data_IF_252568363556
#
_entry.id   IF_252568363556
#
_cell.length_a   1.000
_cell.length_b   1.000
_cell.length_c   1.000
_cell.angle_alpha   90.00
_cell.angle_beta   90.00
_cell.angle_gamma   90.00
#
_symmetry.space_group_name_H-M   'P 1'
#
loop_
_entity.id
_entity.type
_entity.pdbx_description
1 polymer ?
#
# COMPACT_ATOMS: atom_id res chain seq x y z
N UNK A 1 -83.92 2.59 -57.13
CA UNK A 1 -83.32 3.76 -56.73
C UNK A 1 -81.20 3.31 -57.26
N UNK A 2 -80.63 3.34 -57.80
CA UNK A 2 -79.12 3.43 -57.20
C UNK A 2 -78.54 4.23 -56.60
N UNK A 3 -78.10 3.43 -55.55
CA UNK A 3 -77.44 4.05 -54.42
C UNK A 3 -76.09 4.64 -54.58
N UNK A 4 -76.46 6.13 -55.01
CA UNK A 4 -75.22 7.03 -55.39
C UNK A 4 -74.11 7.53 -54.09
N UNK A 5 -73.03 6.98 -53.74
CA UNK A 5 -72.00 7.38 -53.16
C UNK A 5 -71.61 8.53 -53.95
N UNK A 6 -70.86 9.80 -53.28
CA UNK A 6 -70.18 10.47 -53.67
C UNK A 6 -68.76 10.23 -53.35
N UNK A 7 -68.08 10.12 -54.25
CA UNK A 7 -66.39 9.99 -53.82
C UNK A 7 -65.62 11.38 -53.75
N UNK A 8 -65.19 11.76 -52.68
CA UNK A 8 -64.48 12.79 -51.94
C UNK A 8 -63.41 13.06 -52.19
N UNK A 9 -62.01 13.89 -52.34
CA UNK A 9 -60.84 13.69 -52.54
C UNK A 9 -60.24 13.36 -51.55
N UNK A 10 -58.82 13.10 -51.32
CA UNK A 10 -58.27 12.91 -49.87
C UNK A 10 -57.78 13.82 -48.65
N UNK A 11 -58.21 15.22 -49.66
CA UNK A 11 -57.95 16.16 -48.82
C UNK A 11 -58.88 17.08 -48.67
N UNK A 12 -60.13 16.47 -48.49
CA UNK A 12 -61.89 16.96 -48.72
C UNK A 12 -61.84 16.75 -47.13
N UNK A 13 -62.48 17.92 -46.04
CA UNK A 13 -63.19 18.17 -44.90
C UNK A 13 -64.78 17.61 -44.92
N UNK A 14 -64.85 16.82 -45.84
CA UNK A 14 -66.68 16.95 -46.14
C UNK A 14 -67.23 16.29 -45.06
N UNK A 15 -68.93 16.78 -44.83
CA UNK A 15 -69.53 16.15 -43.58
C UNK A 15 -70.68 16.06 -44.50
N UNK A 16 -71.46 14.80 -44.56
CA UNK A 16 -73.16 14.54 -45.01
C UNK A 16 -73.44 15.04 -43.80
N UNK A 17 -75.40 15.41 -44.21
CA UNK A 17 -76.10 15.40 -43.12
C UNK A 17 -77.22 14.13 -43.62
N UNK A 18 -77.28 13.26 -42.55
CA UNK A 18 -78.32 12.42 -42.88
C UNK A 18 -79.34 11.96 -41.57
N UNK A 19 -80.88 12.49 -42.09
CA UNK A 19 -81.35 12.65 -41.16
C UNK A 19 -81.20 13.21 -39.93
N UNK A 20 -80.82 14.29 -39.84
CA UNK A 20 -80.20 15.40 -39.07
C UNK A 20 -79.31 15.31 -38.42
N UNK A 21 -78.63 14.33 -38.54
CA UNK A 21 -77.37 13.63 -38.12
C UNK A 21 -75.52 14.17 -39.25
N UNK A 22 -75.06 14.96 -38.37
CA UNK A 22 -73.53 14.96 -39.40
C UNK A 22 -72.69 13.72 -39.29
N UNK A 23 -72.51 13.02 -40.31
CA UNK A 23 -71.49 11.99 -40.53
C UNK A 23 -70.06 12.91 -40.94
N UNK A 24 -68.67 12.54 -41.18
CA UNK A 24 -67.85 12.61 -41.70
C UNK A 24 -67.44 11.34 -42.94
N UNK A 25 -67.40 12.06 -44.03
CA UNK A 25 -66.91 10.82 -44.80
C UNK A 25 -65.88 9.95 -44.78
N UNK A 26 -65.94 8.67 -44.59
CA UNK A 26 -64.70 7.99 -44.59
C UNK A 26 -63.74 8.65 -45.73
N UNK A 27 -61.89 8.67 -46.10
CA UNK A 27 -61.26 8.77 -46.94
C UNK A 27 -61.06 7.51 -47.58
N UNK A 28 -61.14 6.89 -48.41
CA UNK A 28 -61.36 5.85 -49.46
C UNK A 28 -60.38 6.07 -50.05
N UNK A 29 -58.71 5.59 -50.48
CA UNK A 29 -57.61 6.15 -51.02
C UNK A 29 -58.08 5.21 -52.92
N UNK A 30 -57.03 5.59 -54.05
CA UNK A 30 -57.53 5.30 -55.21
C UNK A 30 -57.48 3.73 -55.08
N UNK A 31 -57.19 2.82 -54.26
CA UNK A 31 -57.40 1.63 -54.13
C UNK A 31 -58.62 0.56 -53.44
N UNK A 32 -59.08 1.64 -53.08
CA UNK A 32 -60.21 1.63 -52.19
C UNK A 32 -60.32 0.86 -50.41
N UNK A 33 -59.00 1.01 -50.35
CA UNK A 33 -58.98 1.24 -48.50
C UNK A 33 -59.37 2.58 -48.32
N UNK A 34 -60.12 2.25 -47.03
CA UNK A 34 -60.29 3.29 -45.97
C UNK A 34 -58.79 4.26 -45.27
N UNK A 35 -58.77 5.52 -45.44
CA UNK A 35 -58.09 6.01 -44.71
C UNK A 35 -58.23 6.49 -43.38
N UNK A 36 -57.65 5.81 -42.09
CA UNK A 36 -57.36 6.45 -41.01
C UNK A 36 -56.29 7.12 -40.51
N UNK A 37 -56.08 8.74 -40.67
CA UNK A 37 -54.87 9.37 -39.86
C UNK A 37 -54.81 8.96 -39.13
N UNK A 38 -54.10 8.11 -38.28
CA UNK A 38 -53.71 7.95 -36.82
C UNK A 38 -52.34 9.12 -36.25
N UNK A 39 -53.04 9.99 -35.62
CA UNK A 39 -51.87 10.93 -34.70
C UNK A 39 -51.71 11.02 -33.45
N UNK A 40 -51.75 10.11 -33.16
CA UNK A 40 -51.57 9.57 -31.65
C UNK A 40 -52.15 7.79 -31.60
N UNK A 41 -51.85 7.78 -29.82
CA UNK A 41 -51.32 6.14 -29.61
C UNK A 41 -52.43 5.49 -29.28
N UNK A 42 -53.75 6.61 -28.92
CA UNK A 42 -55.13 6.40 -28.44
C UNK A 42 -55.76 6.33 -29.63
N UNK A 43 -55.94 7.14 -30.24
CA UNK A 43 -56.63 6.89 -31.91
C UNK A 43 -56.46 5.76 -32.40
N UNK A 44 -55.15 5.26 -32.05
CA UNK A 44 -54.56 3.62 -33.03
C UNK A 44 -55.62 2.60 -31.95
N UNK A 45 -55.45 2.51 -30.39
CA UNK A 45 -56.16 1.73 -29.79
C UNK A 45 -57.59 1.58 -30.40
N UNK A 46 -58.44 3.46 -30.29
CA UNK A 46 -59.80 3.08 -30.30
C UNK A 46 -59.94 2.54 -32.22
N UNK A 47 -59.38 2.76 -33.29
CA UNK A 47 -59.09 2.07 -34.48
C UNK A 47 -58.99 0.45 -34.24
N UNK A 48 -57.79 -0.38 -33.43
CA UNK A 48 -57.56 -1.24 -33.42
C UNK A 48 -59.17 -2.38 -32.86
N UNK A 49 -59.56 -1.05 -31.77
CA UNK A 49 -60.76 -2.01 -31.23
C UNK A 49 -62.41 -2.12 -32.28
N UNK A 50 -62.05 -1.31 -33.61
CA UNK A 50 -63.13 -1.11 -34.03
C UNK A 50 -63.28 -2.36 -35.28
N UNK A 51 -61.98 -2.85 -35.75
CA UNK A 51 -61.72 -3.92 -36.26
C UNK A 51 -62.03 -5.21 -35.62
N UNK A 52 -62.56 -4.92 -34.88
CA UNK A 52 -62.83 -6.29 -33.67
C UNK A 52 -62.48 -7.49 -33.98
N UNK A 53 -62.70 -8.75 -34.69
CA UNK A 53 -62.04 -10.38 -34.54
C UNK A 53 -61.52 -10.02 -36.50
N UNK A 54 -60.90 -9.46 -36.98
CA UNK A 54 -60.48 -9.68 -37.48
C UNK A 54 -59.12 -9.46 -37.85
N UNK A 55 -58.33 -9.87 -39.22
CA UNK A 55 -57.17 -9.99 -39.14
C UNK A 55 -56.52 -8.61 -39.28
N UNK A 56 -55.70 -8.12 -38.26
CA UNK A 56 -55.19 -7.10 -38.90
C UNK A 56 -53.25 -7.37 -39.35
N UNK A 57 -53.15 -7.55 -40.41
CA UNK A 57 -51.66 -7.55 -41.17
C UNK A 57 -51.05 -5.66 -41.02
N UNK A 58 -49.72 -6.01 -39.75
CA UNK A 58 -49.15 -5.14 -39.83
C UNK A 58 -48.01 -5.34 -40.37
N UNK A 59 -47.63 -4.34 -41.64
CA UNK A 59 -46.29 -4.38 -42.45
C UNK A 59 -45.05 -4.01 -41.53
N UNK A 60 -44.68 -4.05 -40.28
CA UNK A 60 -42.95 -3.81 -40.01
C UNK A 60 -41.95 -2.70 -41.10
N UNK A 61 -42.18 -2.01 -41.37
CA UNK A 61 -40.83 -1.06 -42.43
C UNK A 61 -39.97 -0.75 -41.41
N UNK A 62 -39.17 -2.33 -40.31
CA UNK A 62 -37.72 -1.83 -39.72
C UNK A 62 -36.90 -0.84 -40.87
N UNK A 63 -36.40 -0.21 -40.34
CA UNK A 63 -35.35 0.65 -41.20
C UNK A 63 -34.25 -0.09 -40.70
N UNK A 64 -33.74 -1.31 -40.91
CA UNK A 64 -32.11 -1.85 -40.94
C UNK A 64 -31.00 -0.67 -40.88
N UNK A 65 -30.78 -1.22 -39.69
CA UNK A 65 -29.48 -0.44 -39.00
C UNK A 65 -28.43 -0.21 -40.01
N UNK A 66 -27.62 0.54 -40.43
CA UNK A 66 -26.47 1.38 -41.41
C UNK A 66 -25.45 -0.32 -41.37
N UNK A 67 -24.84 -1.30 -42.25
CA UNK A 67 -23.92 -2.08 -41.92
C UNK A 67 -23.16 -1.95 -41.38
N UNK A 68 -22.57 -1.01 -40.71
CA UNK A 68 -21.44 0.06 -40.03
C UNK A 68 -22.29 0.34 -38.60
N UNK A 69 -23.54 0.42 -38.19
CA UNK A 69 -24.09 0.40 -37.09
C UNK A 69 -23.04 -0.16 -36.06
N UNK A 70 -23.26 -0.17 -34.80
CA UNK A 70 -22.25 -1.00 -33.60
C UNK A 70 -23.35 -1.93 -33.57
N UNK A 71 -23.11 -3.35 -33.64
CA UNK A 71 -23.63 -4.23 -32.84
C UNK A 71 -23.74 -4.77 -31.57
N UNK A 72 -25.13 -5.12 -31.11
CA UNK A 72 -24.57 -5.41 -29.40
C UNK A 72 -23.66 -6.25 -29.07
N UNK A 73 -23.02 -6.79 -29.54
CA UNK A 73 -21.24 -7.63 -29.41
C UNK A 73 -20.28 -5.95 -29.45
N UNK A 74 -20.43 -5.15 -29.99
CA UNK A 74 -19.18 -4.14 -30.22
C UNK A 74 -19.77 -3.27 -29.22
N UNK A 75 -20.71 -2.81 -28.93
CA UNK A 75 -21.44 -2.15 -27.82
C UNK A 75 -21.23 -2.75 -26.13
N UNK A 76 -21.24 -4.14 -26.02
CA UNK A 76 -20.84 -4.51 -24.66
C UNK A 76 -19.72 -4.80 -24.57
N UNK A 77 -18.28 -5.11 -25.71
CA UNK A 77 -17.50 -5.01 -25.81
C UNK A 77 -17.06 -3.58 -25.12
N UNK A 78 -17.59 -2.03 -25.87
CA UNK A 78 -17.07 -0.98 -25.55
C UNK A 78 -17.40 -0.85 -24.19
N UNK A 79 -18.50 -0.62 -23.77
CA UNK A 79 -19.01 -0.59 -22.26
C UNK A 79 -17.98 -1.99 -21.23
N UNK A 80 -17.56 -3.08 -21.62
CA UNK A 80 -16.47 -3.81 -20.94
C UNK A 80 -15.21 -2.95 -20.71
N UNK A 81 -14.93 -1.88 -21.84
CA UNK A 81 -13.37 -1.41 -22.12
C UNK A 81 -13.76 -0.27 -21.40
N UNK A 82 -14.97 0.07 -21.12
CA UNK A 82 -15.09 1.86 -20.00
C UNK A 82 -14.98 1.52 -18.81
N UNK A 83 -15.50 0.15 -18.30
CA UNK A 83 -15.48 -0.30 -16.72
C UNK A 83 -13.64 -0.52 -16.50
N UNK A 84 -13.15 -1.45 -17.66
CA UNK A 84 -11.98 -1.56 -16.88
C UNK A 84 -10.90 -0.38 -17.06
N UNK A 85 -11.07 1.09 -17.68
CA UNK A 85 -10.34 1.89 -17.68
C UNK A 85 -10.40 2.70 -16.34
N UNK A 86 -11.79 2.53 -16.03
CA UNK A 86 -12.27 3.03 -14.41
C UNK A 86 -12.12 2.29 -13.34
N UNK A 87 -11.72 0.91 -13.48
CA UNK A 87 -11.73 0.16 -12.56
C UNK A 87 -9.71 0.29 -12.51
N UNK A 88 -8.64 0.75 -13.50
CA UNK A 88 -7.68 0.79 -13.23
C UNK A 88 -7.09 2.52 -13.27
N UNK A 89 -7.97 3.87 -13.31
CA UNK A 89 -8.11 4.72 -12.77
C UNK A 89 -8.24 4.50 -10.77
N UNK A 90 -9.00 3.93 -10.81
CA UNK A 90 -9.15 3.65 -8.96
C UNK A 90 -7.84 2.98 -8.59
N UNK A 91 -7.49 1.71 -9.45
CA UNK A 91 -6.10 0.75 -8.84
C UNK A 91 -5.07 2.51 -8.94
N UNK A 92 -4.97 3.11 -9.99
CA UNK A 92 -3.63 4.07 -10.25
C UNK A 92 -3.90 5.07 -8.88
N UNK A 93 -4.82 5.34 -8.53
CA UNK A 93 -5.20 6.35 -7.72
C UNK A 93 -4.68 5.89 -6.47
N UNK A 94 -5.13 4.87 -5.71
CA UNK A 94 -5.01 4.07 -4.78
C UNK A 94 -3.00 3.55 -4.60
N UNK A 95 -2.34 3.45 -5.71
CA UNK A 95 -1.13 3.13 -5.58
C UNK A 95 -0.16 5.36 -5.60
N UNK A 96 -1.14 6.26 -5.88
CA UNK A 96 -0.64 7.31 -5.97
C UNK A 96 -0.31 7.68 -4.42
N UNK A 97 -1.49 6.95 -3.58
CA UNK A 97 -1.34 7.43 -2.05
C UNK A 97 -0.24 6.58 -1.20
N UNK A 98 0.27 5.50 -1.78
CA UNK A 98 1.12 4.57 -0.89
C UNK A 98 2.69 5.43 -1.64
N UNK A 99 2.81 5.36 0.04
CA UNK A 99 4.56 5.96 0.64
C UNK A 99 5.26 4.64 0.58
N UNK A 100 6.23 4.18 0.29
CA UNK A 100 6.74 3.44 0.21
C UNK A 100 7.92 3.88 1.44
N UNK A 101 7.72 3.75 3.03
CA UNK A 101 8.39 4.22 3.57
C UNK A 101 9.76 3.09 4.06
N UNK A 102 10.65 3.51 4.02
CA UNK A 102 12.09 2.78 3.81
C UNK A 102 12.83 2.96 5.11
N UNK A 103 13.22 2.47 6.16
CA UNK A 103 13.93 2.59 6.98
C UNK A 103 14.99 2.15 6.78
N UNK A 104 15.95 3.41 5.90
CA UNK A 104 17.00 2.88 5.56
C UNK A 104 18.31 2.85 7.48
N UNK A 105 18.53 1.67 7.14
CA UNK A 105 19.24 1.07 8.27
C UNK A 105 20.65 1.87 8.01
N UNK A 106 21.20 2.97 8.90
CA UNK A 106 22.73 3.26 8.42
C UNK A 106 23.36 2.68 10.29
N UNK A 107 24.39 1.61 9.69
CA UNK A 107 25.08 1.68 10.84
C UNK A 107 25.76 2.56 11.21
N UNK A 108 26.16 2.03 12.98
CA UNK A 108 26.66 3.86 13.14
C UNK A 108 25.06 5.16 14.05
N UNK A 109 23.74 4.79 13.14
CA UNK A 109 22.76 5.88 13.49
C UNK A 109 22.45 5.60 15.12
N UNK A 110 22.52 4.71 15.49
CA UNK A 110 22.08 4.25 16.74
C UNK A 110 22.84 5.40 18.04
N UNK A 111 21.98 6.12 19.29
CA UNK A 111 22.35 6.63 20.03
C UNK A 111 23.73 6.28 20.70
N UNK A 112 24.74 6.94 20.93
CA UNK A 112 25.83 6.56 21.50
C UNK A 112 25.74 6.82 22.98
N UNK A 113 26.09 6.42 23.66
CA UNK A 113 25.88 5.68 25.31
C UNK A 113 27.06 5.83 26.00
N UNK A 114 27.22 6.33 27.15
CA UNK A 114 28.45 6.37 28.00
C UNK A 114 28.53 5.29 29.33
N UNK A 115 29.39 4.30 29.45
CA UNK A 115 29.08 3.80 30.45
C UNK A 115 30.74 3.88 31.25
N UNK A 116 30.27 4.01 32.80
CA UNK A 116 31.79 4.33 33.68
C UNK A 116 31.69 2.92 34.88
N UNK A 117 32.42 2.42 34.43
CA UNK A 117 32.92 1.18 35.18
C UNK A 117 33.64 0.93 36.42
N UNK A 118 33.93 0.63 37.17
CA UNK A 118 35.12 0.20 37.91
C UNK A 118 35.12 -1.16 38.43
N UNK A 119 36.55 -1.18 39.03
CA UNK A 119 36.73 -2.82 38.59
C UNK A 119 36.28 -3.34 40.43
N UNK A 120 35.39 -4.90 40.01
CA UNK A 120 35.11 -5.32 41.57
C UNK A 120 36.56 -6.24 42.08
N UNK A 121 35.81 -6.68 43.50
CA UNK A 121 36.73 -7.63 44.25
C UNK A 121 36.09 -8.47 44.30
N UNK A 122 36.34 -10.16 43.56
CA UNK A 122 38.01 -10.11 43.06
C UNK A 122 38.02 -9.25 41.45
N UNK A 123 39.08 -8.97 41.08
CA UNK A 123 39.17 -8.53 40.11
C UNK A 123 39.83 -9.88 39.11
N UNK A 124 40.18 -10.82 39.60
CA UNK A 124 40.79 -12.11 39.02
C UNK A 124 39.44 -12.60 38.33
N UNK A 125 38.14 -11.69 38.54
CA UNK A 125 37.37 -13.26 37.59
C UNK A 125 36.72 -12.21 36.49
N UNK A 126 35.70 -12.55 35.72
CA UNK A 126 35.04 -11.66 34.75
C UNK A 126 33.68 -11.04 35.65
N UNK A 127 33.50 -9.95 35.64
CA UNK A 127 32.62 -8.82 35.72
C UNK A 127 32.04 -8.38 34.55
N UNK A 128 30.99 -8.42 34.50
CA UNK A 128 29.88 -7.91 33.40
C UNK A 128 30.39 -6.40 33.52
N UNK A 129 30.33 -5.45 32.64
CA UNK A 129 30.23 -4.45 32.21
C UNK A 129 28.98 -3.92 31.80
N UNK A 130 29.04 -4.12 30.41
CA UNK A 130 27.79 -3.91 30.17
C UNK A 130 26.79 -5.07 29.94
N UNK A 131 25.03 -5.11 29.85
CA UNK A 131 24.27 -5.91 29.36
C UNK A 131 23.65 -5.33 28.16
N UNK A 132 23.45 -5.66 27.18
CA UNK A 132 22.66 -4.63 26.01
C UNK A 132 21.20 -5.17 26.04
N UNK A 133 20.71 -4.19 25.99
CA UNK A 133 19.18 -4.58 25.84
C UNK A 133 18.33 -5.62 24.80
N UNK A 134 17.86 -6.37 25.34
CA UNK A 134 16.87 -7.80 24.57
C UNK A 134 17.08 -7.60 23.30
N UNK A 135 17.83 -8.53 22.48
CA UNK A 135 17.78 -8.14 21.28
C UNK A 135 19.01 -7.32 20.03
N UNK A 136 19.56 -6.30 21.01
CA UNK A 136 20.76 -5.78 20.41
C UNK A 136 21.70 -6.27 20.92
N UNK A 137 22.71 -6.01 19.64
CA UNK A 137 24.43 -6.34 19.91
C UNK A 137 24.99 -4.63 20.63
N UNK A 138 26.16 -4.89 21.09
CA UNK A 138 27.39 -3.94 21.65
C UNK A 138 28.17 -3.29 20.42
N UNK A 139 28.41 -2.06 20.36
CA UNK A 139 29.19 -2.06 19.26
C UNK A 139 30.22 -1.07 19.73
N UNK A 140 31.32 -0.85 20.46
CA UNK A 140 32.21 -0.03 21.49
C UNK A 140 32.74 0.90 20.02
N UNK A 141 32.86 2.25 20.89
CA UNK A 141 33.63 3.28 19.84
C UNK A 141 35.15 3.84 20.90
N UNK A 142 34.69 3.57 21.84
CA UNK A 142 35.63 4.03 22.92
C UNK A 142 35.80 3.23 24.25
N UNK A 143 37.02 2.62 24.49
CA UNK A 143 37.29 2.31 26.01
C UNK A 143 38.43 2.59 26.31
N UNK A 144 38.17 3.61 27.22
CA UNK A 144 39.21 4.19 28.44
C UNK A 144 39.60 3.82 29.73
N UNK A 145 40.44 2.94 29.96
CA UNK A 145 40.83 2.56 31.18
C UNK A 145 41.99 2.95 31.74
N UNK A 146 42.24 2.96 33.08
CA UNK A 146 42.64 3.89 34.07
C UNK A 146 43.06 2.88 35.42
N UNK A 147 44.42 2.58 35.63
CA UNK A 147 44.74 2.32 37.16
C UNK A 147 45.23 3.01 38.40
N UNK A 148 44.63 2.95 39.61
CA UNK A 148 45.51 4.23 40.56
C UNK A 148 46.07 3.01 41.36
N UNK A 149 46.96 1.97 41.50
CA UNK A 149 47.52 1.11 41.55
C UNK A 149 49.03 1.35 41.36
N UNK A 150 49.57 1.03 42.44
CA UNK A 150 51.18 0.52 42.27
C UNK A 150 51.56 -1.10 41.39
N UNK A 151 52.22 -1.15 40.32
CA UNK A 151 52.75 -2.48 40.00
C UNK A 151 52.05 -2.70 38.63
N UNK A 152 52.68 -2.76 37.37
CA UNK A 152 51.47 -3.34 36.53
C UNK A 152 50.85 -4.18 36.02
N UNK A 153 49.57 -4.48 36.22
CA UNK A 153 48.58 -4.81 35.76
C UNK A 153 48.21 -4.83 34.50
N UNK A 154 47.68 -6.48 34.01
CA UNK A 154 46.79 -6.60 32.71
C UNK A 154 45.31 -6.74 33.15
N UNK A 155 44.93 -5.03 32.26
CA UNK A 155 43.10 -4.72 32.47
C UNK A 155 42.49 -5.68 30.65
N UNK A 156 41.85 -6.03 30.70
CA UNK A 156 41.03 -6.65 29.40
C UNK A 156 40.03 -6.41 29.38
N UNK A 157 39.12 -6.59 28.11
CA UNK A 157 37.75 -6.05 27.84
C UNK A 157 37.31 -6.88 26.72
N UNK A 158 36.37 -7.32 26.72
CA UNK A 158 36.22 -8.62 25.63
C UNK A 158 34.59 -8.75 25.70
N UNK A 159 34.14 -9.07 24.73
CA UNK A 159 32.69 -9.90 24.33
C UNK A 159 32.35 -11.20 25.89
N UNK A 160 31.37 -11.29 26.01
CA UNK A 160 30.33 -12.77 26.10
C UNK A 160 31.22 -13.00 27.50
N UNK A 161 30.48 -14.54 27.88
CA UNK A 161 31.63 -14.51 29.80
C UNK A 161 32.16 -15.32 29.46
N UNK A 162 33.17 -15.64 28.98
CA UNK A 162 34.90 -16.32 29.28
C UNK A 162 35.56 -15.51 29.89
N UNK A 163 36.53 -16.30 30.70
CA UNK A 163 37.54 -15.65 31.40
C UNK A 163 38.57 -15.09 31.66
N UNK A 164 38.91 -15.15 30.36
CA UNK A 164 40.19 -13.96 30.11
C UNK A 164 40.45 -14.33 28.46
N UNK A 165 40.72 -13.07 27.64
CA UNK A 165 41.05 -12.85 26.66
C UNK A 165 42.37 -14.04 26.06
N UNK A 166 42.83 -14.17 26.59
CA UNK A 166 43.83 -15.24 26.79
C UNK A 166 43.52 -16.97 26.56
N UNK A 167 42.21 -16.68 26.76
CA UNK A 167 41.26 -17.85 26.80
C UNK A 167 40.44 -17.83 25.61
N UNK A 168 40.28 -17.09 25.06
CA UNK A 168 39.36 -16.36 24.04
C UNK A 168 38.99 -15.21 23.29
N UNK A 169 40.38 -15.31 22.36
CA UNK A 169 41.21 -14.50 22.10
C UNK A 169 40.37 -13.65 20.68
N UNK A 170 39.45 -14.24 19.89
CA UNK A 170 38.27 -13.79 18.51
C UNK A 170 37.43 -13.16 19.39
N UNK A 171 37.21 -12.84 21.04
CA UNK A 171 36.08 -11.61 21.45
C UNK A 171 36.88 -10.53 22.24
N UNK A 172 38.50 -10.55 21.80
CA UNK A 172 38.85 -9.35 22.22
C UNK A 172 38.26 -7.59 21.57
N UNK A 173 38.21 -6.78 22.70
CA UNK A 173 37.80 -5.76 22.58
C UNK A 173 39.18 -4.69 22.51
N UNK A 174 39.51 -4.60 23.76
CA UNK A 174 41.24 -3.83 24.07
C UNK A 174 41.53 -4.88 25.32
N UNK A 175 43.04 -4.01 25.76
CA UNK A 175 43.54 -4.84 26.65
C UNK A 175 44.53 -3.57 27.18
N UNK A 176 45.40 -3.74 27.77
CA UNK A 176 46.09 -2.73 28.11
C UNK A 176 46.88 -3.19 29.40
N UNK A 177 48.63 -3.10 29.67
CA UNK A 177 49.04 -3.09 31.00
C UNK A 177 48.99 -1.84 31.74
N UNK A 178 48.41 -1.18 32.64
CA UNK A 178 48.39 -0.24 33.49
C UNK A 178 49.17 -0.19 34.57
N UNK A 179 49.55 0.45 35.15
CA UNK A 179 50.13 1.06 36.23
C UNK A 179 50.64 2.36 36.52
N UNK A 180 49.66 2.97 38.10
CA UNK A 180 49.86 4.02 38.45
C UNK A 180 50.82 5.36 38.27
N UNK A 181 52.61 4.20 38.20
CA UNK A 181 53.36 5.37 38.41
C UNK A 181 54.35 4.80 37.01
N UNK A 182 53.71 4.37 36.00
CA UNK A 182 53.75 4.29 34.59
C UNK A 182 52.74 4.44 33.58
N UNK A 183 51.98 3.45 32.78
CA UNK A 183 50.88 3.91 31.79
C UNK A 183 49.61 3.90 33.12
N UNK A 184 49.42 5.10 33.63
CA UNK A 184 47.86 5.13 34.25
C UNK A 184 46.78 5.17 33.92
N UNK A 185 47.03 5.24 32.59
CA UNK A 185 45.70 5.60 31.33
C UNK A 185 45.94 5.07 30.59
N UNK A 186 44.93 4.52 29.55
CA UNK A 186 45.28 4.24 27.95
C UNK A 186 43.87 4.23 27.73
N UNK A 187 43.44 5.03 26.48
CA UNK A 187 42.35 4.52 25.52
C UNK A 187 42.25 3.86 24.16
N UNK A 188 41.86 3.57 23.94
CA UNK A 188 41.77 2.57 22.18
C UNK A 188 40.17 3.43 21.87
N UNK A 189 39.93 4.20 20.36
CA UNK A 189 39.24 4.81 19.96
C UNK A 189 39.12 4.18 18.67
N UNK A 190 37.88 4.13 18.32
CA UNK A 190 37.57 3.52 16.55
C UNK A 190 36.93 4.52 16.25
N UNK A 191 36.88 4.81 14.84
CA UNK A 191 36.10 5.46 14.00
C UNK A 191 34.63 5.52 14.15
N UNK A 192 33.70 5.89 13.64
CA UNK A 192 32.24 5.78 13.75
C UNK A 192 31.80 4.83 12.21
N UNK A 193 31.50 3.44 12.93
CA UNK A 193 31.26 1.88 12.53
C UNK A 193 32.36 1.02 12.60
N UNK A 194 33.54 1.52 12.57
CA UNK A 194 34.58 0.64 12.74
C UNK A 194 34.98 0.19 14.06
N UNK A 195 34.56 -0.24 14.80
CA UNK A 195 34.93 -0.63 16.64
C UNK A 195 34.15 -2.58 16.49
N UNK A 196 35.09 -2.86 17.86
CA UNK A 196 34.24 -4.17 17.59
C UNK A 196 32.86 -4.41 18.01
N UNK A 197 32.20 -5.80 17.26
CA UNK A 197 31.06 -5.90 17.33
C UNK A 197 30.54 -7.08 18.34
N UNK A 198 30.05 -7.11 19.16
CA UNK A 198 29.38 -8.27 20.03
C UNK A 198 28.10 -9.08 19.39
N UNK A 199 27.97 -10.63 19.56
CA UNK A 199 27.40 -10.86 18.74
C UNK A 199 25.34 -10.36 19.73
N UNK A 200 24.49 -10.44 19.41
CA UNK A 200 23.69 -10.64 19.96
C UNK A 200 23.04 -10.86 21.32
N UNK A 201 22.73 -10.16 22.15
CA UNK A 201 22.31 -10.12 23.29
C UNK A 201 23.70 -10.43 24.40
N UNK A 202 24.82 -10.32 23.71
CA UNK A 202 26.07 -10.99 24.52
C UNK A 202 26.79 -9.44 25.56
N UNK A 203 27.25 -9.91 26.38
CA UNK A 203 27.55 -8.50 27.45
C UNK A 203 28.87 -8.62 26.92
N UNK A 204 29.43 -7.19 27.36
CA UNK A 204 30.73 -6.52 27.95
C UNK A 204 31.50 -7.15 28.87
N UNK A 205 32.50 -7.61 28.94
CA UNK A 205 32.89 -8.02 30.62
C UNK A 205 34.30 -7.24 30.25
N UNK A 206 34.94 -7.55 31.57
CA UNK A 206 36.24 -6.89 32.19
C UNK A 206 36.56 -8.05 32.78
N UNK A 207 37.77 -7.65 33.14
CA UNK A 207 39.28 -8.59 33.76
C UNK A 207 40.32 -7.61 34.72
N UNK A 208 40.97 -8.07 34.98
CA UNK A 208 42.25 -8.04 35.46
C UNK A 208 43.10 -9.12 36.24
N UNK A 209 44.56 -9.10 35.64
CA UNK A 209 45.09 -10.12 36.49
C UNK A 209 45.55 -10.28 37.96
N UNK A 210 45.46 -9.60 38.46
CA UNK A 210 45.36 -9.02 39.86
C UNK A 210 44.06 -8.68 40.38
N UNK A 211 43.88 -8.92 41.97
CA UNK A 211 42.49 -8.08 42.88
C UNK A 211 43.14 -7.11 43.02
N UNK A 212 42.33 -5.53 42.46
CA UNK A 212 42.58 -4.19 42.71
C UNK A 212 41.21 -3.91 43.18
N UNK A 213 40.47 -3.87 43.88
CA UNK A 213 39.18 -4.36 44.11
C UNK A 213 38.53 -2.82 44.60
N UNK A 214 38.39 -2.11 43.42
CA UNK A 214 37.93 -0.91 43.10
C UNK A 214 39.10 -0.06 42.50
N UNK A 215 39.97 -0.22 42.34
CA UNK A 215 41.03 0.86 42.22
C UNK A 215 41.68 1.00 40.40
N UNK A 216 40.65 0.09 39.68
CA UNK A 216 40.64 0.31 38.32
C UNK A 216 39.75 0.85 37.84
N UNK A 217 40.20 1.57 36.48
CA UNK A 217 38.45 2.37 36.18
C UNK A 217 38.14 2.12 34.71
N UNK A 218 37.36 2.09 33.90
CA UNK A 218 36.30 1.72 32.82
C UNK A 218 35.65 2.94 32.23
N UNK A 219 35.94 3.73 31.17
CA UNK A 219 34.57 4.38 31.23
C UNK A 219 34.30 4.06 29.37
N UNK A 220 33.49 3.51 28.75
CA UNK A 220 32.93 3.07 27.50
C UNK A 220 32.12 3.67 27.10
N UNK A 221 32.34 4.17 25.48
CA UNK A 221 31.48 4.80 24.88
C UNK A 221 30.89 3.99 23.57
N UNK A 222 29.82 3.62 23.32
CA UNK A 222 28.93 2.26 22.84
C UNK A 222 27.59 2.65 22.08
N UNK A 223 27.32 1.86 21.66
CA UNK A 223 25.74 1.65 20.85
C UNK A 223 25.51 0.69 20.99
N UNK A 224 23.87 0.54 20.95
CA UNK A 224 23.30 -0.75 20.72
C UNK A 224 22.97 -0.58 19.45
N UNK A 225 22.93 -2.06 18.73
CA UNK A 225 22.58 -1.95 16.94
C UNK A 225 21.14 -2.97 17.37
#
# INVERSE_FOLDING_TARGET
>A
MPLIIPFHPETASATIVIDSVTYRVPLVDSDGHLQVDVLNLATLLDALASVGTDELRTRIIATLLPADAATATNQATMITALQLIDDLRGALDAVQTDRLNVNVYRDGASEVKNHWQATVSPSTTRATAITPTSGKKLRMLTVHMAAFIAGAKLFEVYFGTGATITTNPEKAVAHAVLDRDGVSSQAVSWTDGGGPVGDVDEVLSIYVTADIAGSGYFLFQYREE
#
